data_IF_281391782667
#
_entry.id   IF_281391782667
#
_cell.length_a   1.000
_cell.length_b   1.000
_cell.length_c   1.000
_cell.angle_alpha   90.00
_cell.angle_beta   90.00
_cell.angle_gamma   90.00
#
_symmetry.space_group_name_H-M   'P 1'
#
loop_
_entity.id
_entity.type
_entity.pdbx_description
1 polymer ?
#
# COMPACT_ATOMS: atom_id res chain seq x y z
N UNK A 1 -5.03 7.56 -18.30
CA UNK A 1 -5.91 6.51 -18.41
C UNK A 1 -4.95 5.07 -18.41
N UNK A 2 -4.24 4.52 -17.65
CA UNK A 2 -3.23 2.98 -17.81
C UNK A 2 -4.03 2.21 -17.36
N UNK A 3 -3.56 0.84 -18.04
CA UNK A 3 -3.82 -0.42 -17.86
C UNK A 3 -2.93 -1.27 -17.92
N UNK A 4 -3.17 -2.68 -17.55
CA UNK A 4 -2.14 -3.46 -18.59
C UNK A 4 -2.67 -3.90 -19.82
N UNK A 5 -2.03 -4.34 -20.48
CA UNK A 5 -2.34 -4.98 -21.67
C UNK A 5 -3.00 -6.49 -21.95
N UNK A 6 -2.11 -7.31 -21.00
CA UNK A 6 -2.51 -8.64 -21.29
C UNK A 6 -3.59 -9.46 -20.19
N UNK A 7 -3.90 -10.12 -20.04
CA UNK A 7 -4.07 -10.83 -18.52
C UNK A 7 -3.43 -11.30 -18.16
N UNK A 8 -3.12 -11.51 -16.74
CA UNK A 8 -2.17 -12.19 -16.07
C UNK A 8 -2.56 -13.10 -14.72
N UNK A 9 -1.86 -13.85 -14.42
CA UNK A 9 -2.21 -14.28 -13.32
C UNK A 9 -0.90 -15.17 -12.02
N UNK A 10 -1.35 -15.06 -10.72
CA UNK A 10 -0.38 -15.28 -9.64
C UNK A 10 -1.38 -15.53 -8.55
N UNK A 11 -0.74 -16.68 -8.27
CA UNK A 11 -1.28 -17.32 -6.74
C UNK A 11 -0.17 -17.82 -5.80
N UNK A 12 -0.37 -17.18 -4.22
CA UNK A 12 0.00 -17.45 -3.37
C UNK A 12 -0.62 -17.67 -1.76
N UNK A 13 0.27 -17.59 -0.85
CA UNK A 13 -0.33 -18.17 0.37
C UNK A 13 -0.88 -16.43 1.01
N UNK A 14 -2.15 -15.97 1.39
CA UNK A 14 -2.71 -14.89 2.35
C UNK A 14 -1.39 -14.94 3.66
N UNK A 15 -1.24 -13.76 3.93
CA UNK A 15 -0.66 -12.84 4.98
C UNK A 15 -1.49 -13.36 6.70
N UNK A 16 -2.37 -12.86 6.57
CA UNK A 16 -3.40 -12.72 8.02
C UNK A 16 -3.79 -14.67 7.68
N UNK A 17 -4.68 -15.05 6.49
CA UNK A 17 -5.62 -16.14 6.98
C UNK A 17 -4.45 -17.45 6.77
N UNK A 18 -3.12 -17.41 6.19
CA UNK A 18 -2.39 -18.52 5.88
C UNK A 18 -3.30 -19.59 4.58
N UNK A 19 -3.96 -18.77 3.73
CA UNK A 19 -5.07 -19.84 2.66
C UNK A 19 -4.02 -19.10 1.07
N UNK A 20 -4.34 -20.32 0.35
CA UNK A 20 -3.54 -19.89 -0.71
C UNK A 20 -4.80 -18.76 -1.44
N UNK A 21 -4.32 -18.23 -2.21
CA UNK A 21 -5.32 -17.22 -3.24
C UNK A 21 -5.36 -17.40 -4.25
N UNK A 22 -5.90 -16.96 -5.38
CA UNK A 22 -5.39 -17.26 -7.04
C UNK A 22 -6.03 -16.20 -7.45
N UNK A 23 -5.15 -14.96 -8.17
CA UNK A 23 -5.76 -13.75 -8.22
C UNK A 23 -5.62 -13.57 -10.13
N UNK A 24 -6.39 -12.88 -10.39
CA UNK A 24 -6.32 -12.92 -12.33
C UNK A 24 -6.40 -11.49 -12.39
N UNK A 25 -5.54 -10.66 -13.52
CA UNK A 25 -5.56 -9.50 -13.54
C UNK A 25 -5.85 -9.34 -14.94
N UNK A 26 -7.11 -8.43 -15.10
CA UNK A 26 -8.02 -8.03 -16.42
C UNK A 26 -7.64 -6.70 -16.61
N UNK A 27 -7.19 -5.92 -18.09
CA UNK A 27 -6.93 -4.74 -18.77
C UNK A 27 -8.70 -4.85 -18.24
N UNK A 28 -8.53 -2.95 -18.17
CA UNK A 28 -10.05 -2.29 -17.29
C UNK A 28 -9.74 -1.37 -18.85
N UNK A 29 -11.47 -0.98 -19.14
CA UNK A 29 -11.81 0.07 -19.83
C UNK A 29 -12.73 1.38 -18.28
N UNK A 30 -12.77 0.33 -17.42
CA UNK A 30 -12.99 1.59 -16.60
C UNK A 30 -12.14 2.12 -15.97
N UNK A 31 -12.44 3.57 -15.17
CA UNK A 31 -11.66 3.96 -14.22
C UNK A 31 -11.57 3.30 -12.97
N UNK A 32 -10.68 3.40 -12.18
CA UNK A 32 -10.49 2.20 -10.61
C UNK A 32 -9.81 0.81 -10.74
N UNK A 33 -9.35 0.65 -9.64
CA UNK A 33 -8.63 -1.11 -9.27
C UNK A 33 -10.01 -1.61 -9.00
N UNK A 34 -10.84 -2.58 -9.35
CA UNK A 34 -12.44 -3.28 -9.13
C UNK A 34 -11.85 -4.45 -8.26
N UNK A 35 -12.16 -5.02 -7.54
CA UNK A 35 -11.85 -6.55 -6.51
C UNK A 35 -13.45 -7.27 -7.24
N UNK A 36 -13.30 -8.37 -7.49
CA UNK A 36 -14.42 -9.31 -8.06
C UNK A 36 -13.95 -10.37 -6.95
N UNK A 37 -14.02 -10.17 -6.17
CA UNK A 37 -14.37 -11.48 -4.74
C UNK A 37 -15.28 -12.67 -5.04
N UNK A 38 -15.02 -13.48 -5.76
CA UNK A 38 -15.65 -15.03 -5.43
C UNK A 38 -16.94 -15.19 -5.06
N UNK A 39 -18.13 -15.59 -5.62
CA UNK A 39 -18.84 -15.75 -5.07
C UNK A 39 -19.98 -14.05 -5.20
N UNK A 40 -19.29 -13.04 -5.12
CA UNK A 40 -19.73 -12.18 -5.49
C UNK A 40 -19.90 -11.77 -6.87
N UNK A 41 -21.46 -10.75 -7.21
CA UNK A 41 -21.21 -10.01 -8.31
C UNK A 41 -21.28 -8.44 -8.65
N UNK A 42 -20.69 -8.25 -7.23
CA UNK A 42 -20.49 -6.81 -7.01
C UNK A 42 -19.16 -6.57 -6.46
N UNK A 43 -18.31 -5.71 -7.77
CA UNK A 43 -16.95 -5.61 -7.29
C UNK A 43 -16.85 -4.60 -5.45
N UNK A 44 -15.52 -4.88 -5.35
CA UNK A 44 -15.17 -3.76 -4.05
C UNK A 44 -14.33 -2.94 -4.92
N UNK A 45 -15.18 -1.53 -4.84
CA UNK A 45 -13.90 -0.13 -5.24
C UNK A 45 -12.78 -0.30 -4.66
N UNK A 46 -11.70 -0.17 -5.35
CA UNK A 46 -10.66 0.36 -4.46
C UNK A 46 -10.53 2.17 -4.23
N UNK A 47 -10.94 2.27 -2.78
CA UNK A 47 -11.74 3.78 -2.51
C UNK A 47 -11.12 3.65 -1.44
N UNK A 48 -11.08 4.49 -0.50
CA UNK A 48 -10.92 5.43 1.25
C UNK A 48 -12.12 4.86 2.10
N UNK A 49 -13.54 5.14 0.67
CA UNK A 49 -14.83 5.07 1.40
C UNK A 49 -14.90 3.80 1.71
N UNK A 50 -14.89 2.75 1.22
CA UNK A 50 -14.88 1.26 1.04
C UNK A 50 -13.73 0.16 2.27
N UNK A 51 -13.02 1.46 2.96
CA UNK A 51 -13.10 0.57 4.17
C UNK A 51 -13.33 0.34 5.14
N UNK A 52 -13.23 -1.24 5.66
CA UNK A 52 -13.84 -1.63 6.45
C UNK A 52 -13.06 -2.00 7.94
N UNK A 53 -11.47 -1.83 7.62
CA UNK A 53 -10.68 -2.27 9.02
C UNK A 53 -9.48 -1.57 8.60
N UNK A 54 -8.60 -1.53 9.32
CA UNK A 54 -7.47 -0.93 9.50
C UNK A 54 -5.95 -1.71 9.90
N UNK A 55 -6.74 -2.24 10.85
CA UNK A 55 -6.29 -3.34 11.82
C UNK A 55 -5.31 -4.65 11.34
N UNK A 56 -4.09 -4.28 11.50
CA UNK A 56 -3.10 -4.83 10.95
C UNK A 56 -2.35 -4.73 9.35
N UNK A 57 -3.43 -4.75 8.89
CA UNK A 57 -3.39 -4.80 7.21
C UNK A 57 -4.37 -3.70 6.83
N UNK A 58 -5.31 -3.38 5.39
CA UNK A 58 -6.31 -2.39 4.74
C UNK A 58 -6.87 -3.71 4.39
N UNK A 59 -8.33 -3.55 4.76
CA UNK A 59 -9.31 -4.44 4.45
C UNK A 59 -10.43 -3.73 3.79
N UNK A 60 -10.61 -3.66 2.52
CA UNK A 60 -11.77 -2.65 1.50
C UNK A 60 -12.89 -3.75 1.72
N UNK A 61 -14.36 -3.29 1.64
CA UNK A 61 -15.38 -4.03 1.46
C UNK A 61 -17.19 -3.22 1.28
N UNK A 62 -17.88 -3.86 0.47
CA UNK A 62 -19.06 -3.11 0.60
C UNK A 62 -19.59 -3.68 1.97
N UNK A 63 -19.59 -4.99 2.57
CA UNK A 63 -19.62 -5.22 3.68
C UNK A 63 -19.04 -6.36 3.94
N UNK A 64 -19.06 -7.19 5.38
CA UNK A 64 -18.05 -8.71 5.87
C UNK A 64 -18.25 -9.48 5.17
N UNK A 65 -18.89 -9.78 3.96
CA UNK A 65 -18.88 -10.87 3.40
C UNK A 65 -18.74 -10.92 1.91
N UNK A 66 -18.35 -9.43 1.31
CA UNK A 66 -17.74 -9.07 -0.10
C UNK A 66 -16.83 -7.97 0.05
N UNK A 67 -15.46 -8.59 0.63
CA UNK A 67 -14.39 -8.03 1.11
C UNK A 67 -13.27 -8.39 0.41
N UNK A 68 -12.17 -7.45 0.88
CA UNK A 68 -10.72 -7.70 -0.07
C UNK A 68 -9.63 -7.81 1.28
N UNK A 69 -8.73 -8.20 1.84
CA UNK A 69 -7.60 -8.16 2.82
C UNK A 69 -6.37 -7.95 2.42
N UNK A 70 -5.70 -6.96 2.55
CA UNK A 70 -4.31 -6.88 2.41
C UNK A 70 -4.70 -6.56 1.36
N UNK A 71 -4.99 -5.14 0.97
CA UNK A 71 -4.75 -4.24 -0.47
C UNK A 71 -3.28 -3.78 -0.31
N UNK A 72 -2.67 -3.10 0.91
CA UNK A 72 -1.73 -1.68 0.29
C UNK A 72 -0.58 -1.66 -0.31
N UNK A 73 -0.35 -2.92 -0.23
CA UNK A 73 0.86 -3.32 -1.23
C UNK A 73 0.69 -3.32 -2.36
N UNK A 74 -0.38 -4.37 -2.91
CA UNK A 74 -0.82 -3.89 -4.13
C UNK A 74 -1.67 -2.73 -4.96
N UNK A 75 -2.12 -1.97 -4.03
CA UNK A 75 -2.39 -0.63 -4.13
C UNK A 75 -0.83 0.39 -4.70
N UNK A 76 0.06 0.25 -3.74
CA UNK A 76 1.72 0.31 -4.00
C UNK A 76 1.82 0.58 -4.91
N UNK A 77 2.16 -1.09 -5.52
CA UNK A 77 2.32 -1.27 -6.48
C UNK A 77 1.79 -0.78 -8.35
N UNK A 78 0.30 -0.70 -8.06
CA UNK A 78 -0.54 0.20 -9.25
C UNK A 78 -0.32 1.55 -9.31
N UNK A 79 0.36 2.10 -8.16
CA UNK A 79 0.73 3.66 -7.55
C UNK A 79 1.96 3.61 -8.43
N UNK A 80 2.79 2.53 -8.37
CA UNK A 80 4.27 2.91 -8.66
C UNK A 80 4.46 2.47 -10.78
N UNK A 81 3.05 1.51 -10.65
CA UNK A 81 2.99 1.41 -12.30
C UNK A 81 2.27 1.86 -13.18
N UNK A 82 1.47 3.63 -12.59
CA UNK A 82 0.48 4.23 -12.64
C UNK A 82 -0.66 3.60 -13.31
N UNK A 83 -1.03 2.52 -12.69
CA UNK A 83 -2.28 1.81 -13.06
C UNK A 83 -3.49 2.57 -12.65
N UNK A 84 -3.77 3.49 -13.94
CA UNK A 84 -5.55 4.18 -12.76
C UNK A 84 -6.97 3.38 -13.44
N UNK A 85 -6.66 1.84 -14.24
CA UNK A 85 -8.05 1.18 -14.30
C UNK A 85 -7.87 -0.21 -14.44
N UNK A 86 -7.88 -1.20 -13.36
CA UNK A 86 -7.74 -2.98 -13.15
C UNK A 86 -8.75 -3.22 -12.74
N UNK A 87 -9.23 -4.37 -13.67
CA UNK A 87 -10.01 -5.67 -12.81
C UNK A 87 -8.87 -6.87 -12.10
N UNK A 88 -9.55 -7.24 -10.86
CA UNK A 88 -9.04 -7.77 -10.14
C UNK A 88 -9.79 -8.84 -9.59
N UNK A 89 -10.03 -10.45 -10.30
CA UNK A 89 -10.63 -10.89 -9.57
C UNK A 89 -9.71 -12.40 -8.48
N UNK A 90 -10.82 -12.69 -7.52
CA UNK A 90 -9.85 -13.16 -6.56
C UNK A 90 -10.47 -14.58 -5.89
N UNK A 91 -10.21 -15.69 -6.19
CA UNK A 91 -10.80 -16.89 -5.22
C UNK A 91 -11.46 -17.13 -4.01
N UNK A 92 -10.48 -16.00 -3.13
CA UNK A 92 -10.08 -16.03 -2.39
C UNK A 92 -10.33 -14.86 -1.56
N UNK A 93 -11.13 -14.14 -0.64
CA UNK A 93 -10.86 -12.81 -0.15
C UNK A 93 -9.76 -12.01 0.28
N UNK A 94 -8.65 -12.68 -0.18
CA UNK A 94 -6.97 -11.79 0.66
C UNK A 94 -6.14 -11.51 -0.47
N UNK A 95 -5.75 -11.10 -0.81
CA UNK A 95 -4.53 -11.02 -1.49
C UNK A 95 -3.37 -12.03 -1.53
N UNK A 96 -2.33 -12.50 -1.98
CA UNK A 96 -1.29 -13.26 -1.48
C UNK A 96 0.20 -12.30 -1.32
N UNK A 97 0.57 -12.39 0.26
CA UNK A 97 1.60 -12.09 0.30
C UNK A 97 2.70 -11.73 -0.43
N UNK A 98 2.85 -12.53 -1.84
CA UNK A 98 4.19 -12.67 -2.26
C UNK A 98 5.66 -13.35 -1.00
N UNK A 99 6.06 -12.16 -1.45
CA UNK A 99 7.79 -12.06 -0.86
C UNK A 99 7.57 -10.86 0.01
N UNK A 100 6.61 -10.61 0.53
CA UNK A 100 6.36 -9.16 1.74
C UNK A 100 6.41 -7.82 1.27
N UNK A 101 6.60 -7.82 -0.36
CA UNK A 101 6.91 -6.54 -0.75
C UNK A 101 5.81 -6.48 -1.64
N UNK A 102 5.96 -4.97 -2.73
CA UNK A 102 5.34 -4.87 -3.89
C UNK A 102 5.89 -5.31 -5.27
N UNK A 103 7.18 -6.02 -5.10
CA UNK A 103 8.00 -5.82 -6.09
C UNK A 103 7.17 -6.65 -7.12
N UNK A 104 6.65 -8.29 -6.44
CA UNK A 104 5.93 -9.34 -7.50
C UNK A 104 4.65 -8.83 -7.89
N UNK A 105 4.07 -7.94 -7.69
CA UNK A 105 2.63 -7.41 -8.21
C UNK A 105 3.24 -6.38 -9.51
N UNK A 106 4.71 -5.17 -8.73
CA UNK A 106 4.71 -4.43 -10.11
C UNK A 106 5.15 -5.38 -11.44
N UNK A 107 6.56 -6.58 -11.29
CA UNK A 107 6.72 -7.00 -12.36
C UNK A 107 5.97 -7.84 -12.74
N UNK A 108 4.62 -8.46 -12.16
CA UNK A 108 3.46 -8.85 -13.17
C UNK A 108 2.96 -8.37 -13.49
N UNK A 109 2.81 -6.98 -13.30
CA UNK A 109 2.61 -5.95 -14.32
C UNK A 109 2.97 -5.52 -15.32
N UNK A 110 4.51 -5.35 -15.17
CA UNK A 110 5.46 -5.23 -16.34
C UNK A 110 5.23 -6.27 -17.22
N UNK A 111 5.29 -7.46 -16.80
CA UNK A 111 5.10 -8.83 -17.47
C UNK A 111 3.97 -8.71 -18.78
N UNK A 112 2.94 -8.12 -18.16
CA UNK A 112 1.85 -8.06 -19.16
C UNK A 112 1.61 -6.99 -20.18
N UNK A 113 2.58 -5.32 -20.12
CA UNK A 113 2.69 -5.02 -20.66
C UNK A 113 1.68 -4.10 -20.18
N UNK A 114 1.81 -2.68 -21.11
CA UNK A 114 0.63 -1.39 -20.31
C UNK A 114 -0.24 -0.81 -21.54
N UNK A 115 -0.97 -0.44 -21.71
CA UNK A 115 -1.63 0.59 -22.35
C UNK A 115 -2.55 1.69 -21.73
N UNK A 116 -2.63 2.72 -22.88
CA UNK A 116 -3.03 4.09 -22.24
C UNK A 116 -2.03 4.92 -21.99
N UNK A 117 -2.28 6.01 -21.45
CA UNK A 117 -1.25 7.06 -20.91
C UNK A 117 -0.70 6.92 -20.27
N UNK A 118 0.48 7.05 -19.89
CA UNK A 118 1.24 6.83 -18.93
C UNK A 118 2.13 7.92 -17.93
N UNK A 119 1.61 9.07 -18.08
CA UNK A 119 1.64 10.31 -17.62
C UNK A 119 0.58 9.76 -16.02
N UNK A 120 1.59 10.24 -14.93
CA UNK A 120 0.81 10.35 -13.79
C UNK A 120 0.66 12.10 -13.44
N UNK A 121 -0.96 12.19 -13.17
CA UNK A 121 -1.32 13.29 -13.15
C UNK A 121 -0.84 13.99 -11.66
N UNK A 122 -0.26 15.35 -11.60
CA UNK A 122 0.13 15.82 -11.07
C UNK A 122 -0.80 16.94 -10.43
N UNK A 123 -0.74 16.54 -8.79
CA UNK A 123 -1.91 17.49 -7.88
C UNK A 123 -0.69 18.23 -7.26
N UNK A 124 -1.43 20.27 -7.28
CA UNK A 124 -0.83 20.97 -6.49
C UNK A 124 -1.54 21.19 -5.29
N UNK A 125 -1.11 21.55 -4.37
CA UNK A 125 -1.95 22.06 -2.73
C UNK A 125 -1.09 23.42 -2.91
N UNK A 126 -2.39 24.22 -2.26
CA UNK A 126 -2.22 25.56 -2.00
C UNK A 126 -1.89 25.95 -0.93
N UNK A 127 -2.34 25.08 0.39
CA UNK A 127 -1.49 25.05 1.51
C UNK A 127 -0.78 23.81 2.55
N UNK A 128 -0.50 23.81 3.50
CA UNK A 128 -0.31 22.62 4.18
C UNK A 128 -1.57 21.84 5.06
N UNK A 129 -1.54 20.99 4.40
CA UNK A 129 -2.60 20.01 5.63
C UNK A 129 -1.90 19.02 6.11
N UNK A 130 -2.55 18.92 7.87
CA UNK A 130 -1.47 18.35 8.83
C UNK A 130 -3.05 17.07 9.58
N UNK A 131 -2.45 16.18 10.28
CA UNK A 131 -3.34 15.59 11.41
C UNK A 131 -2.19 15.58 12.25
N UNK A 132 -2.56 15.46 13.26
CA UNK A 132 -1.89 14.42 14.90
C UNK A 132 -2.97 13.95 15.72
N UNK A 133 -2.10 12.78 15.86
CA UNK A 133 -3.32 12.16 17.20
C UNK A 133 -1.89 11.60 18.02
N UNK A 134 -2.32 11.66 18.97
CA UNK A 134 -1.33 11.41 19.83
C UNK A 134 0.41 11.57 19.84
N UNK A 135 0.67 10.70 19.37
CA UNK A 135 2.14 10.72 19.07
C UNK A 135 2.44 10.72 17.58
N UNK A 136 1.42 10.55 16.89
CA UNK A 136 1.34 9.77 15.29
C UNK A 136 0.65 11.17 14.69
N UNK A 137 1.93 11.59 13.88
CA UNK A 137 1.87 13.17 12.65
C UNK A 137 1.72 12.35 11.11
N UNK A 138 0.83 13.46 10.44
CA UNK A 138 1.04 12.96 8.91
C UNK A 138 0.93 14.59 8.61
N UNK A 139 1.86 15.50 8.09
CA UNK A 139 1.44 16.33 7.10
C UNK A 139 1.91 16.35 5.99
N UNK A 140 0.99 16.94 4.97
CA UNK A 140 1.88 17.66 3.29
C UNK A 140 1.99 18.63 3.70
N UNK A 141 3.13 19.03 3.10
CA UNK A 141 3.49 20.66 3.27
C UNK A 141 3.89 20.70 1.64
N UNK A 142 2.80 21.95 0.30
CA UNK A 142 2.88 22.07 -0.70
C UNK A 142 4.41 22.28 -1.24
N UNK A 143 5.01 21.35 -2.37
CA UNK A 143 6.06 21.99 -2.78
C UNK A 143 6.75 21.12 -4.13
N UNK A 144 7.46 22.03 -4.72
CA UNK A 144 8.03 21.41 -6.29
C UNK A 144 7.31 19.92 -6.96
N UNK A 145 8.57 19.28 -6.15
CA UNK A 145 8.82 18.03 -6.19
C UNK A 145 7.46 16.68 -5.32
N UNK A 146 7.20 16.00 -5.36
CA UNK A 146 6.80 15.02 -4.48
C UNK A 146 7.81 14.28 -3.64
N UNK A 147 7.87 14.22 -2.40
CA UNK A 147 8.92 13.49 -1.84
C UNK A 147 7.99 13.10 -0.32
N UNK A 148 8.57 11.92 0.19
CA UNK A 148 8.13 10.95 1.19
C UNK A 148 9.35 10.98 2.07
N UNK A 149 9.09 11.45 3.73
CA UNK A 149 9.64 11.69 4.55
C UNK A 149 9.03 10.29 5.71
N UNK A 150 9.61 9.52 6.25
CA UNK A 150 9.02 8.52 7.27
C UNK A 150 9.93 8.33 8.89
N UNK A 151 9.22 8.41 9.75
CA UNK A 151 9.91 8.09 10.87
C UNK A 151 9.06 7.50 11.30
N UNK A 152 9.78 6.01 12.02
CA UNK A 152 9.58 5.08 12.66
C UNK A 152 10.22 4.99 14.09
N UNK A 153 9.54 4.48 15.18
CA UNK A 153 9.82 4.24 16.36
C UNK A 153 9.75 3.15 16.59
N UNK A 154 10.63 1.74 16.17
CA UNK A 154 10.14 0.45 17.20
C UNK A 154 11.35 0.29 18.37
N UNK A 155 11.13 -0.77 18.80
CA UNK A 155 11.82 -1.10 20.13
C UNK A 155 13.06 -1.48 19.48
N UNK A 156 13.91 -1.33 18.58
CA UNK A 156 15.11 -1.94 17.94
C UNK A 156 16.12 -1.20 17.69
N UNK A 157 17.17 -1.22 17.74
CA UNK A 157 18.93 -0.43 17.92
C UNK A 157 18.64 0.21 16.62
N UNK A 158 18.59 -0.16 15.90
CA UNK A 158 18.39 0.81 14.20
C UNK A 158 17.44 1.34 14.12
N UNK A 159 16.44 1.22 14.83
CA UNK A 159 14.63 1.49 14.02
C UNK A 159 14.36 2.39 15.05
N UNK A 160 14.95 2.59 16.18
CA UNK A 160 14.28 3.90 17.21
C UNK A 160 15.07 5.35 16.63
N UNK A 161 13.35 6.01 16.57
CA UNK A 161 13.45 7.29 15.80
C UNK A 161 13.97 7.17 14.68
N UNK A 162 13.91 6.45 13.83
CA UNK A 162 14.89 5.87 11.85
C UNK A 162 13.73 7.13 11.13
N UNK A 163 14.52 8.09 10.71
CA UNK A 163 13.92 8.67 9.41
C UNK A 163 14.36 8.52 8.10
N UNK A 164 13.64 8.11 7.33
CA UNK A 164 14.22 7.60 5.61
C UNK A 164 12.84 8.66 5.08
N UNK A 165 13.88 8.97 3.74
CA UNK A 165 13.14 9.64 2.90
C UNK A 165 13.47 9.21 1.48
N UNK A 166 11.98 9.26 -0.02
CA UNK A 166 12.14 8.80 -0.68
C UNK A 166 11.64 9.53 -1.85
N UNK A 167 12.55 10.39 -2.65
CA UNK A 167 11.11 11.15 -3.83
C UNK A 167 11.19 10.31 -5.03
N UNK A 168 10.24 9.70 -5.53
CA UNK A 168 10.03 9.47 -7.08
C UNK A 168 10.91 9.85 -8.16
N UNK A 169 11.59 8.95 -9.18
CA UNK A 169 12.67 9.02 -10.39
C UNK A 169 13.82 8.67 -9.29
N UNK A 170 13.87 8.26 -7.86
CA UNK A 170 15.17 7.99 -6.66
C UNK A 170 14.93 6.84 -6.40
N UNK A 171 15.53 5.77 -7.08
CA UNK A 171 14.96 4.15 -5.98
C UNK A 171 14.00 3.58 -5.63
N UNK A 172 13.00 3.53 -6.09
CA UNK A 172 11.69 3.18 -6.81
C UNK A 172 12.36 1.71 -6.19
N UNK A 173 13.09 1.04 -6.49
CA UNK A 173 13.59 -0.64 -6.20
C UNK A 173 13.33 -0.88 -4.76
N UNK A 174 13.78 0.14 -4.47
CA UNK A 174 14.27 0.05 -2.40
C UNK A 174 13.15 0.33 -1.95
N UNK A 175 12.16 0.85 -2.42
CA UNK A 175 10.66 0.90 -1.93
C UNK A 175 9.73 -0.29 -2.50
N UNK A 176 9.59 -0.75 -3.24
CA UNK A 176 8.78 -1.58 -3.87
C UNK A 176 9.40 -3.37 -3.48
N UNK A 177 10.70 -2.90 -3.32
CA UNK A 177 11.07 -4.42 -2.72
C UNK A 177 11.44 -4.76 -1.10
N UNK A 178 11.04 -3.51 -0.39
CA UNK A 178 10.77 -3.21 0.85
C UNK A 178 9.72 -4.39 1.21
N UNK A 179 9.94 -5.55 1.96
CA UNK A 179 9.05 -5.93 2.99
C UNK A 179 8.65 -6.01 3.79
N UNK A 180 7.40 -6.50 4.06
CA UNK A 180 6.57 -6.35 5.61
C UNK A 180 7.32 -6.90 6.47
N UNK A 181 7.48 -6.46 7.79
CA UNK A 181 8.41 -6.72 9.27
C UNK A 181 7.44 -6.86 10.54
N UNK A 182 8.06 -7.60 11.38
CA UNK A 182 7.35 -7.96 12.70
C UNK A 182 8.21 -8.19 13.56
N UNK A 183 7.62 -8.26 14.76
CA UNK A 183 8.73 -8.55 15.79
C UNK A 183 8.41 -10.49 15.41
N UNK A 184 10.11 -11.25 15.42
CA UNK A 184 10.02 -12.33 15.77
C UNK A 184 9.50 -12.90 17.48
N UNK A 185 9.48 -12.19 18.36
CA UNK A 185 8.73 -12.64 19.59
C UNK A 185 7.89 -12.78 19.72
N UNK A 186 6.83 -11.81 18.78
CA UNK A 186 5.48 -12.15 19.24
C UNK A 186 5.04 -12.73 18.21
N UNK A 187 5.57 -13.14 16.92
CA UNK A 187 4.64 -13.96 15.84
C UNK A 187 3.82 -15.31 16.48
N UNK A 188 4.47 -15.61 17.46
CA UNK A 188 3.61 -17.12 17.60
C UNK A 188 2.28 -16.94 18.72
N UNK A 189 2.39 -15.67 19.12
CA UNK A 189 1.23 -15.19 20.04
C UNK A 189 0.44 -14.76 19.20
N UNK A 190 0.88 -13.85 17.91
CA UNK A 190 0.30 -13.80 16.46
C UNK A 190 -1.19 -14.97 16.41
N UNK A 191 -0.18 -15.86 15.93
CA UNK A 191 -0.80 -17.21 15.35
C UNK A 191 -1.94 -17.83 16.24
N UNK A 192 -0.98 -17.83 17.25
CA UNK A 192 -2.37 -18.19 18.22
C UNK A 192 -3.89 -17.29 18.51
N UNK A 193 -3.54 -15.82 18.21
CA UNK A 193 -4.50 -15.42 18.05
C UNK A 193 -5.40 -15.24 16.79
N UNK A 194 -4.54 -16.33 16.11
CA UNK A 194 -5.69 -16.34 14.97
C UNK A 194 -4.96 -15.55 13.28
N UNK A 195 -3.75 -14.42 13.81
CA UNK A 195 -3.58 -13.59 12.86
C UNK A 195 -2.67 -14.09 12.43
N UNK A 196 -1.90 -13.00 11.37
CA UNK A 196 -0.68 -13.56 10.54
C UNK A 196 -0.30 -14.83 10.54
N UNK A 197 -1.07 -15.87 9.57
CA UNK A 197 -0.90 -17.11 9.92
C UNK A 197 -0.19 -18.07 8.89
N UNK A 198 0.15 -16.63 7.82
CA UNK A 198 0.97 -16.80 6.71
C UNK A 198 2.05 -16.55 6.29
N UNK A 199 2.22 -15.78 7.71
CA UNK A 199 3.74 -15.37 7.73
C UNK A 199 4.81 -16.52 7.88
N UNK A 200 5.97 -15.90 6.98
CA UNK A 200 7.30 -16.91 7.20
C UNK A 200 8.38 -16.29 7.06
N UNK A 201 9.68 -16.57 7.15
CA UNK A 201 11.06 -15.93 6.82
C UNK A 201 10.91 -15.54 5.08
N UNK A 202 10.01 -16.42 3.88
CA UNK A 202 9.83 -16.01 2.86
C UNK A 202 9.50 -14.61 2.70
N UNK A 203 8.93 -14.31 3.56
CA UNK A 203 7.76 -13.12 3.38
C UNK A 203 7.58 -11.85 4.09
N UNK A 204 8.21 -12.38 5.17
CA UNK A 204 8.46 -10.96 6.57
C UNK A 204 9.95 -11.10 6.74
N UNK A 205 10.10 -9.98 7.20
CA UNK A 205 11.53 -9.41 7.57
C UNK A 205 11.31 -9.44 9.67
N UNK A 206 11.70 -10.74 9.88
CA UNK A 206 11.74 -10.60 11.61
C UNK A 206 12.70 -9.93 12.29
N UNK A 207 12.01 -8.78 13.20
CA UNK A 207 12.52 -8.20 14.07
C UNK A 207 13.34 -8.60 15.50
N UNK A 208 14.90 -9.24 15.35
CA UNK A 208 15.32 -9.50 16.55
C UNK A 208 15.69 -9.21 17.36
N UNK A 209 16.46 -9.49 18.77
CA UNK A 209 16.79 -8.17 19.36
C UNK A 209 17.72 -6.98 19.18
N UNK A 210 18.83 -7.62 18.22
CA UNK A 210 19.94 -7.13 17.76
C UNK A 210 19.94 -7.04 16.50
N UNK A 211 18.89 -7.65 15.72
CA UNK A 211 18.90 -7.58 14.07
C UNK A 211 17.81 -8.31 13.48
N UNK A 212 17.85 -8.64 12.29
CA UNK A 212 17.67 -9.11 11.42
C UNK A 212 17.00 -10.78 11.87
N UNK A 213 16.04 -11.49 10.88
CA UNK A 213 16.11 -12.49 10.42
C UNK A 213 16.31 -13.10 9.20
N UNK A 214 16.62 -12.03 8.28
CA UNK A 214 17.13 -12.15 7.47
C UNK A 214 18.12 -11.06 7.12
N UNK A 215 19.15 -10.65 6.07
CA UNK A 215 19.49 -9.68 5.20
C UNK A 215 18.59 -8.69 4.78
N UNK A 216 18.76 -7.70 4.94
CA UNK A 216 18.14 -6.20 4.81
C UNK A 216 18.22 -6.18 3.22
N UNK A 217 16.78 -6.17 2.40
CA UNK A 217 17.17 -5.39 0.83
C UNK A 217 17.87 -4.19 0.32
N UNK A 218 17.47 -3.11 1.12
CA UNK A 218 18.19 -2.16 1.25
C UNK A 218 18.64 -1.75 2.83
N UNK A 219 19.33 -0.12 2.73
CA UNK A 219 19.52 0.66 3.91
C UNK A 219 18.26 0.40 5.24
N UNK A 220 17.67 0.01 5.65
CA UNK A 220 16.44 0.96 6.67
C UNK A 220 15.38 0.36 6.17
N UNK A 221 15.10 -1.25 5.41
CA UNK A 221 14.32 -1.73 4.95
C UNK A 221 12.92 -1.53 4.96
N UNK A 222 12.76 -1.88 6.58
CA UNK A 222 11.57 -1.57 7.97
C UNK A 222 10.98 -0.38 7.71
N UNK A 223 11.84 0.78 7.68
CA UNK A 223 11.02 2.35 7.43
C UNK A 223 10.68 2.48 5.78
N UNK A 224 11.26 1.75 5.10
CA UNK A 224 10.97 2.12 3.59
C UNK A 224 9.62 1.02 2.96
N UNK A 225 9.82 0.69 3.72
CA UNK A 225 8.35 -0.44 4.04
C UNK A 225 7.23 0.39 4.10
N UNK A 226 6.94 1.17 5.27
CA UNK A 226 6.36 1.82 5.89
C UNK A 226 5.88 3.35 4.58
N UNK A 227 7.16 3.51 4.03
CA UNK A 227 7.11 4.45 2.61
C UNK A 227 5.53 3.97 1.77
N UNK A 228 6.38 2.31 1.29
CA UNK A 228 5.07 1.60 0.26
C UNK A 228 3.77 1.56 0.93
N UNK A 229 3.73 1.37 2.48
CA UNK A 229 2.31 1.46 2.49
C UNK A 229 1.57 2.74 2.64
N UNK A 230 2.45 3.99 3.04
CA UNK A 230 1.33 5.45 2.79
C UNK A 230 1.44 5.46 1.55
N UNK A 231 1.69 5.13 0.68
CA UNK A 231 1.95 5.13 -1.05
C UNK A 231 0.68 4.25 -1.39
N UNK A 232 0.64 3.29 -1.10
CA UNK A 232 -0.90 2.03 -1.22
C UNK A 232 -2.24 2.86 -0.76
N UNK A 233 -2.16 3.17 0.88
CA UNK A 233 -2.97 3.62 1.05
C UNK A 233 -3.84 4.94 0.96
N UNK A 234 -2.71 5.80 0.83
CA UNK A 234 -3.11 7.57 0.27
C UNK A 234 -3.41 6.74 -1.10
N UNK A 235 -3.39 5.92 -1.99
CA UNK A 235 -3.64 5.68 -3.68
C UNK A 235 -4.93 5.40 -3.53
N UNK A 236 -5.48 5.27 -2.58
CA UNK A 236 -7.06 4.69 -2.10
C UNK A 236 -7.98 6.11 -2.88
N UNK A 237 -7.66 7.50 -2.73
CA UNK A 237 -8.20 8.27 -3.01
C UNK A 237 -8.67 8.71 -4.52
N UNK A 238 -8.02 7.79 -5.13
CA UNK A 238 -8.51 7.64 -6.44
C UNK A 238 -7.14 8.72 -7.24
N UNK A 239 -6.31 9.47 -6.13
CA UNK A 239 -5.10 10.26 -7.21
C UNK A 239 -3.83 9.74 -6.73
N UNK A 240 -2.87 9.67 -7.85
CA UNK A 240 -1.24 9.01 -6.99
C UNK A 240 -0.96 9.94 -6.49
N UNK A 241 -0.52 8.63 -5.39
CA UNK A 241 0.48 10.28 -4.53
C UNK A 241 1.46 10.26 -5.33
N UNK A 242 2.14 9.51 -6.17
CA UNK A 242 3.80 9.67 -6.93
C UNK A 242 3.97 11.22 -7.04
N UNK A 243 2.28 11.96 -7.84
CA UNK A 243 2.34 12.69 -8.58
C UNK A 243 1.66 14.30 -7.63
N UNK A 244 1.91 14.06 -6.16
CA UNK A 244 1.40 15.01 -5.19
C UNK A 244 2.36 15.89 -5.29
N UNK A 245 2.58 17.10 -5.78
CA UNK A 245 2.96 18.11 -5.64
C UNK A 245 3.89 19.09 -4.44
N UNK A 246 4.13 18.06 -3.36
CA UNK A 246 4.25 17.95 -1.92
C UNK A 246 5.08 17.67 -1.31
N UNK A 247 6.13 17.46 0.14
CA UNK A 247 6.38 17.42 1.35
C UNK A 247 5.50 15.92 1.93
N UNK A 248 5.34 14.76 1.97
CA UNK A 248 4.57 14.50 2.60
C UNK A 248 5.20 13.29 4.23
N UNK A 249 4.98 13.98 5.23
CA UNK A 249 6.39 13.45 6.31
C UNK A 249 5.52 12.92 7.02
N UNK A 250 5.27 11.83 7.49
CA UNK A 250 4.64 10.55 8.23
C UNK A 250 5.64 10.43 9.42
N UNK A 251 5.17 10.59 11.13
CA UNK A 251 5.69 10.14 11.95
C UNK A 251 5.24 9.01 12.89
N UNK A 252 5.88 7.98 13.15
CA UNK A 252 4.94 6.61 14.31
C UNK A 252 3.30 6.86 13.66
N UNK A 253 3.30 6.82 12.25
CA UNK A 253 1.57 6.45 11.49
C UNK A 253 1.76 5.00 11.00
N UNK A 254 0.27 5.04 10.37
CA UNK A 254 -0.07 3.11 10.00
C UNK A 254 -0.89 3.45 8.87
N UNK A 255 -1.77 2.42 8.87
CA UNK A 255 -2.65 2.28 8.47
C UNK A 255 -4.12 3.59 8.69
N UNK A 256 -4.41 2.83 10.00
CA UNK A 256 -5.45 4.29 10.52
C UNK A 256 -5.45 5.17 10.16
N UNK A 257 -4.12 5.95 10.65
CA UNK A 257 -3.74 7.65 10.30
C UNK A 257 -3.49 7.84 8.88
N UNK A 258 -2.55 7.01 7.79
CA UNK A 258 -2.78 7.15 6.77
C UNK A 258 -4.35 6.88 5.70
N UNK A 259 -4.96 6.56 6.32
CA UNK A 259 -6.74 5.96 5.64
C UNK A 259 -7.27 7.57 5.98
N UNK A 260 -7.02 7.97 7.26
CA UNK A 260 -8.16 9.36 7.83
C UNK A 260 -6.92 10.28 7.34
N UNK A 261 -5.52 10.48 6.98
CA UNK A 261 -5.33 11.29 5.78
C UNK A 261 -5.92 11.48 4.75
N UNK A 262 -5.96 10.19 3.76
CA UNK A 262 -6.79 10.25 2.67
C UNK A 262 -7.71 10.32 2.63
N UNK A 263 -8.96 10.66 3.34
CA UNK A 263 -10.18 10.77 3.53
C UNK A 263 -10.24 12.21 3.77
N UNK A 264 -8.92 12.98 4.78
CA UNK A 264 -8.83 14.58 4.46
C UNK A 264 -8.43 15.08 3.26
N UNK A 265 -7.16 14.51 2.41
CA UNK A 265 -7.05 15.10 1.22
C UNK A 265 -7.90 14.84 0.26
N UNK A 266 -8.84 14.50 0.35
CA UNK A 266 -9.74 13.66 -0.88
C UNK A 266 -11.13 14.76 -0.36
N UNK A 267 -11.13 15.68 0.69
CA UNK A 267 -12.06 16.64 1.05
C UNK A 267 -11.46 17.86 0.26
N UNK A 268 -10.12 17.93 0.13
CA UNK A 268 -9.36 18.79 -0.06
C UNK A 268 -9.82 19.30 -1.55
N UNK A 269 -9.32 17.80 -2.43
CA UNK A 269 -9.66 17.32 -3.87
C UNK A 269 -11.17 18.16 -4.59
N UNK A 270 -12.44 17.66 -3.74
CA UNK A 270 -13.52 17.96 -4.14
C UNK A 270 -14.00 19.77 -4.20
N UNK A 271 -12.79 20.33 -2.93
CA UNK A 271 -13.07 21.78 -2.67
C UNK A 271 -12.30 22.68 -4.03
N UNK A 272 -10.63 22.01 -3.83
CA UNK A 272 -10.90 22.10 -5.58
C UNK A 272 -11.07 22.16 -7.29
N UNK A 273 -11.95 21.40 -6.98
CA UNK A 273 -12.55 21.18 -8.63
C UNK A 273 -13.97 22.06 -8.58
N UNK A 274 -14.32 22.26 -7.15
CA UNK A 274 -15.49 22.88 -7.12
C UNK A 274 -15.52 24.68 -7.58
N UNK A 275 -14.11 24.82 -7.58
CA UNK A 275 -13.68 26.48 -7.68
C UNK A 275 -13.37 26.35 -9.40
N UNK A 276 -12.84 25.10 -9.73
CA UNK A 276 -12.79 25.59 -11.43
C UNK A 276 -14.00 25.30 -12.42
#
# INVERSE_FOLDING_TARGET
MKTIKEAVKLSGVGLMSGHNSNVSLFPSGEKGIRFFVAGSKVPVIASFKNILSTDNCVILGNDASNKVILVEHFMSACAFAGIDALDVCIDFPELPIIDGSAIGWYELFESANYEGDNAIEQTSFSQPIAMTSGRTTISLVPAEKTTFTYCINFDHPELKNRWVSFEPGQGEKDILSARTFGYLKDLEKFQQAGLALGACADNVVGLTETGYTAELRSEYEPARHKILDIIGDLYLTGRNPLGFKAHIIAKDAGHKSHTEFAAKLSEVFKASEAYC
#
